data_IF_737204434764
#
_entry.id   IF_737204434764
#
_cell.length_a   1.000
_cell.length_b   1.000
_cell.length_c   1.000
_cell.angle_alpha   90.00
_cell.angle_beta   90.00
_cell.angle_gamma   90.00
#
_symmetry.space_group_name_H-M   'P 1'
#
loop_
_entity.id
_entity.type
_entity.pdbx_description
1 polymer ?
#
# COMPACT_ATOMS: atom_id res chain seq x y z
N UNK A 1 47.53 22.43 0.24
CA UNK A 1 46.24 22.52 1.02
C UNK A 1 44.84 22.58 0.12
N UNK A 2 44.31 21.41 0.13
CA UNK A 2 42.64 21.88 -0.30
C UNK A 2 41.94 21.75 0.51
N UNK A 3 41.28 22.99 -0.28
CA UNK A 3 39.83 23.52 0.83
C UNK A 3 38.57 23.39 0.08
N UNK A 4 37.93 22.90 0.91
CA UNK A 4 36.71 22.43 0.32
C UNK A 4 36.23 23.80 -0.01
N UNK A 5 35.30 23.38 -1.29
CA UNK A 5 34.57 24.54 -1.99
C UNK A 5 32.50 24.44 -1.66
N UNK A 6 32.92 23.29 -1.41
CA UNK A 6 30.78 22.86 -0.84
C UNK A 6 30.63 23.62 0.16
N UNK A 7 29.16 24.16 0.21
CA UNK A 7 28.59 25.09 1.00
C UNK A 7 28.23 23.69 2.51
N UNK A 8 28.47 24.74 3.50
CA UNK A 8 27.97 24.14 4.89
C UNK A 8 26.76 24.12 5.17
N UNK A 9 26.32 24.53 4.15
CA UNK A 9 24.41 24.56 4.27
C UNK A 9 23.56 23.12 3.73
N UNK A 10 24.71 22.11 2.72
CA UNK A 10 24.05 20.54 3.20
C UNK A 10 24.18 20.04 4.66
N UNK A 11 22.83 19.77 4.56
CA UNK A 11 21.94 19.65 5.65
C UNK A 11 20.86 18.28 5.29
N UNK A 12 20.73 17.60 6.07
CA UNK A 12 19.26 16.41 5.95
C UNK A 12 18.31 16.76 6.32
N UNK A 13 17.30 16.53 5.34
CA UNK A 13 15.83 17.45 4.96
C UNK A 13 15.10 16.15 5.92
N UNK A 14 14.32 16.83 6.75
CA UNK A 14 13.54 15.97 8.19
C UNK A 14 12.22 15.78 7.64
N UNK A 15 12.06 15.24 5.77
CA UNK A 15 10.42 15.26 5.32
C UNK A 15 10.61 13.45 4.92
N UNK A 16 9.52 12.56 4.60
CA UNK A 16 9.10 11.50 4.48
C UNK A 16 9.03 11.11 2.97
N UNK A 17 10.43 10.91 2.32
CA UNK A 17 10.10 10.47 0.85
C UNK A 17 8.74 9.95 0.17
N UNK A 18 7.92 9.97 -0.42
CA UNK A 18 7.03 9.13 -1.15
C UNK A 18 7.09 7.74 -1.36
N UNK A 19 8.50 7.34 -1.69
CA UNK A 19 8.67 6.34 -2.08
C UNK A 19 8.86 5.36 -0.91
N UNK A 20 9.21 6.18 0.65
CA UNK A 20 9.31 5.13 1.73
C UNK A 20 7.99 4.63 2.42
N UNK A 21 6.65 5.70 1.71
CA UNK A 21 5.62 5.15 2.12
C UNK A 21 4.92 4.00 1.19
N UNK A 22 5.11 4.14 0.48
CA UNK A 22 4.87 3.36 -0.83
C UNK A 22 5.56 2.09 -0.57
N UNK A 23 6.89 1.90 -0.34
CA UNK A 23 7.35 0.48 0.11
C UNK A 23 6.60 0.00 1.57
N UNK A 24 6.32 0.91 2.36
CA UNK A 24 5.84 0.62 3.57
C UNK A 24 4.36 -0.18 3.83
N UNK A 25 3.72 0.47 2.75
CA UNK A 25 2.33 -0.26 2.32
C UNK A 25 2.56 -1.59 1.53
N UNK A 26 3.48 -1.32 0.23
CA UNK A 26 3.40 -2.81 0.30
C UNK A 26 4.15 -3.86 0.72
N UNK A 27 4.99 -3.41 2.24
CA UNK A 27 5.42 -4.46 3.15
C UNK A 27 4.25 -5.35 3.72
N UNK A 28 3.34 -3.89 4.25
CA UNK A 28 2.06 -3.89 5.05
C UNK A 28 1.14 -5.16 4.05
N UNK A 29 0.48 -5.40 2.50
CA UNK A 29 0.05 -5.92 1.63
C UNK A 29 0.85 -7.73 1.97
N UNK A 30 2.03 -7.18 1.92
CA UNK A 30 2.40 -8.77 1.92
C UNK A 30 2.35 -9.23 3.04
N UNK A 31 2.74 -8.88 4.37
CA UNK A 31 2.05 -9.78 5.79
C UNK A 31 0.56 -9.49 6.05
N UNK A 32 -0.32 -9.37 5.39
CA UNK A 32 -1.89 -9.14 5.14
C UNK A 32 -2.59 -10.56 4.41
N UNK A 33 -1.71 -10.61 3.22
CA UNK A 33 -1.81 -11.69 2.33
C UNK A 33 -1.25 -13.06 2.50
N UNK A 34 -0.28 -12.98 3.66
CA UNK A 34 0.77 -13.72 3.86
C UNK A 34 1.73 -14.35 2.66
N UNK A 35 2.12 -13.36 2.21
CA UNK A 35 2.78 -12.82 0.56
C UNK A 35 2.44 -14.07 -0.58
N UNK A 36 1.14 -14.13 -0.37
CA UNK A 36 0.53 -14.92 -1.83
C UNK A 36 0.23 -13.74 -3.00
N UNK A 37 0.10 -12.88 -2.42
CA UNK A 37 -0.17 -11.12 -2.95
C UNK A 37 0.89 -10.21 -2.40
N UNK A 38 2.34 -10.19 -3.35
CA UNK A 38 2.64 -9.03 -2.43
C UNK A 38 2.74 -7.52 -3.16
N UNK A 39 3.39 -6.69 -2.76
CA UNK A 39 3.63 -5.37 -3.31
C UNK A 39 4.77 -5.08 -3.76
N UNK A 40 4.98 -4.53 -5.14
CA UNK A 40 6.18 -4.12 -5.73
C UNK A 40 6.65 -2.70 -6.06
N UNK A 41 7.51 -1.62 -5.82
CA UNK A 41 7.79 -0.13 -5.98
C UNK A 41 8.64 -0.36 -6.99
N UNK A 42 8.46 -0.10 -8.47
CA UNK A 42 9.61 0.22 -9.38
C UNK A 42 10.02 2.01 -9.39
N UNK A 43 10.78 2.27 -9.24
CA UNK A 43 11.30 4.06 -9.58
C UNK A 43 11.93 3.65 -10.68
N UNK A 44 11.40 4.66 -11.43
CA UNK A 44 12.15 5.27 -12.82
C UNK A 44 12.32 6.21 -13.18
N UNK A 45 13.61 7.13 -13.56
CA UNK A 45 14.15 8.25 -13.61
C UNK A 45 13.88 8.90 -15.07
N UNK A 46 13.63 9.79 -15.06
CA UNK A 46 13.53 10.87 -16.68
C UNK A 46 14.51 11.98 -16.38
N UNK A 47 15.52 11.45 -16.80
CA UNK A 47 16.54 12.86 -17.01
C UNK A 47 16.30 14.11 -17.69
N UNK A 48 15.63 13.62 -19.03
CA UNK A 48 14.91 14.96 -19.72
C UNK A 48 13.87 15.54 -19.44
N UNK A 49 12.74 14.94 -18.23
CA UNK A 49 11.84 15.68 -17.59
C UNK A 49 11.78 15.99 -16.45
N UNK A 50 13.27 15.49 -16.05
CA UNK A 50 13.66 15.58 -14.75
C UNK A 50 12.58 15.24 -13.59
N UNK A 51 12.35 14.09 -13.52
CA UNK A 51 10.72 13.49 -12.81
C UNK A 51 11.52 11.70 -12.21
N UNK A 52 11.11 11.71 -11.24
CA UNK A 52 10.90 10.25 -10.59
C UNK A 52 9.53 9.74 -10.91
N UNK A 53 9.00 8.72 -11.59
CA UNK A 53 8.38 7.65 -11.80
C UNK A 53 8.18 6.24 -10.82
N UNK A 54 7.70 6.42 -9.90
CA UNK A 54 7.09 5.24 -8.91
C UNK A 54 6.02 4.58 -9.20
N UNK A 55 6.23 3.67 -9.43
CA UNK A 55 4.72 2.62 -10.06
C UNK A 55 4.61 1.41 -8.90
N UNK A 56 3.38 1.51 -8.32
CA UNK A 56 3.13 0.26 -7.16
C UNK A 56 2.46 -0.64 -8.09
N UNK A 57 3.31 -2.18 -8.01
CA UNK A 57 2.43 -3.09 -8.46
C UNK A 57 1.86 -3.86 -7.51
N UNK A 58 0.93 -4.74 -7.43
CA UNK A 58 0.24 -5.87 -7.04
C UNK A 58 1.25 -7.14 -7.70
N UNK A 59 1.65 -8.37 -6.91
CA UNK A 59 2.37 -9.02 -7.56
C UNK A 59 2.03 -10.17 -6.83
N UNK A 60 1.29 -11.71 -7.89
CA UNK A 60 0.95 -12.61 -7.58
C UNK A 60 2.51 -14.09 -7.97
N UNK A 61 3.49 -13.96 -6.89
CA UNK A 61 4.56 -14.86 -7.46
C UNK A 61 3.95 -16.24 -7.88
N UNK A 62 3.30 -16.57 -7.53
CA UNK A 62 2.77 -18.38 -8.47
C UNK A 62 2.45 -18.42 -9.26
N UNK A 63 1.36 -17.25 -9.93
CA UNK A 63 1.20 -16.87 -10.85
C UNK A 63 2.62 -16.53 -12.44
N UNK A 64 3.72 -17.30 -12.17
CA UNK A 64 4.84 -17.09 -12.92
C UNK A 64 5.37 -15.39 -12.48
N UNK A 65 5.15 -14.81 -11.56
CA UNK A 65 4.68 -13.51 -10.73
C UNK A 65 4.29 -12.58 -11.90
N UNK A 66 2.80 -12.82 -12.39
CA UNK A 66 1.95 -12.04 -13.18
C UNK A 66 1.68 -10.31 -11.89
N UNK A 67 2.08 -9.15 -12.16
CA UNK A 67 2.19 -7.76 -12.18
C UNK A 67 1.02 -7.25 -12.73
N UNK A 68 0.03 -6.74 -11.62
CA UNK A 68 -1.04 -5.35 -12.00
C UNK A 68 -0.12 -4.41 -11.44
N UNK A 69 -0.53 -2.97 -12.47
CA UNK A 69 0.30 -1.93 -11.90
C UNK A 69 -1.07 -0.85 -11.20
N UNK A 70 -1.05 -0.89 -10.03
CA UNK A 70 -2.56 -0.25 -9.26
C UNK A 70 -2.07 1.37 -9.38
N UNK A 71 -0.97 2.07 -9.47
CA UNK A 71 -1.31 3.31 -9.58
C UNK A 71 0.41 3.65 -9.48
N UNK A 72 0.75 5.12 -10.29
CA UNK A 72 1.63 5.86 -10.37
C UNK A 72 1.92 7.13 -9.37
N UNK A 73 2.78 7.03 -9.04
CA UNK A 73 3.76 8.73 -8.35
C UNK A 73 4.46 9.02 -9.58
N UNK A 74 4.30 10.39 -9.57
CA UNK A 74 5.16 11.25 -10.43
C UNK A 74 5.67 12.47 -9.73
N UNK A 75 7.06 13.22 -8.88
CA UNK A 75 7.39 13.92 -9.00
C UNK A 75 8.69 14.69 -9.64
N UNK A 76 9.17 15.95 -9.70
CA UNK A 76 10.59 16.39 -9.39
C UNK A 76 11.35 15.48 -8.77
N UNK A 77 12.82 16.08 -9.60
CA UNK A 77 14.14 15.21 -8.97
C UNK A 77 14.02 16.02 -7.51
N UNK A 78 13.98 17.46 -7.54
CA UNK A 78 14.61 18.18 -6.68
C UNK A 78 13.56 18.38 -5.79
N UNK A 79 12.25 17.89 -5.27
CA UNK A 79 11.59 17.97 -4.25
C UNK A 79 10.64 16.20 -3.83
N UNK A 80 10.35 16.44 -3.07
CA UNK A 80 9.62 14.85 -2.56
C UNK A 80 8.05 15.11 -3.01
N UNK A 81 7.79 16.68 -2.35
CA UNK A 81 6.47 16.94 -2.81
C UNK A 81 6.04 17.96 -3.37
N UNK A 82 4.81 18.48 -4.65
CA UNK A 82 3.85 17.82 -4.56
C UNK A 82 4.05 16.58 -5.48
N UNK A 83 3.67 15.00 -5.30
CA UNK A 83 3.46 14.24 -5.81
C UNK A 83 2.23 14.01 -6.63
N UNK A 84 2.03 13.66 -8.30
CA UNK A 84 0.81 13.61 -9.09
C UNK A 84 0.46 11.56 -8.94
N UNK A 85 -0.75 11.86 -8.47
CA UNK A 85 -1.08 10.12 -8.54
C UNK A 85 -1.61 9.80 -9.73
N UNK A 86 -1.81 9.04 -10.00
CA UNK A 86 -2.47 8.51 -11.51
C UNK A 86 -2.96 7.00 -11.22
N UNK A 87 -4.44 6.50 -11.21
CA UNK A 87 -4.53 5.30 -11.10
C UNK A 87 -5.83 5.10 -11.79
N UNK A 88 -6.14 3.70 -12.02
CA UNK A 88 -7.84 3.41 -13.03
C UNK A 88 -8.68 3.06 -12.04
N UNK A 89 -8.10 3.82 -10.55
CA UNK A 89 -9.34 3.84 -9.80
C UNK A 89 -10.30 5.14 -9.18
N UNK A 90 -9.05 6.11 -9.71
CA UNK A 90 -9.12 7.39 -9.39
C UNK A 90 -10.04 8.05 -10.55
N UNK A 91 -11.37 8.90 -10.53
CA UNK A 91 -12.18 9.41 -11.67
C UNK A 91 -10.64 10.26 -11.79
N UNK A 92 -9.80 11.15 -11.63
CA UNK A 92 -9.28 12.34 -12.10
C UNK A 92 -7.99 12.05 -11.15
N UNK A 93 -6.75 12.28 -11.81
CA UNK A 93 -5.19 12.54 -10.83
C UNK A 93 -5.76 13.26 -9.95
N UNK A 94 -5.11 12.72 -8.49
CA UNK A 94 -4.64 13.38 -8.04
C UNK A 94 -3.33 13.97 -7.64
N UNK A 95 -3.42 15.20 -6.88
CA UNK A 95 -1.94 15.68 -6.84
C UNK A 95 -2.13 15.95 -5.08
N UNK A 96 -0.94 15.59 -4.62
CA UNK A 96 -0.64 15.40 -2.96
C UNK A 96 0.53 16.59 -2.51
N UNK A 97 0.13 17.83 -1.85
CA UNK A 97 1.09 18.30 -1.38
C UNK A 97 2.20 18.14 -0.15
N UNK A 98 1.10 16.65 0.53
CA UNK A 98 2.51 16.88 2.03
C UNK A 98 1.73 15.15 1.76
N UNK A 99 2.57 14.25 2.82
CA UNK A 99 2.34 13.05 3.40
C UNK A 99 1.14 12.78 3.82
N UNK A 100 0.53 13.46 4.97
CA UNK A 100 -0.50 13.88 4.92
C UNK A 100 -1.78 13.15 3.72
N UNK A 101 -1.85 14.55 2.74
CA UNK A 101 -2.30 13.97 1.49
C UNK A 101 -2.45 13.03 0.77
N UNK A 102 -0.91 12.61 0.93
CA UNK A 102 -0.53 11.48 0.23
C UNK A 102 -1.33 10.38 0.74
N UNK A 103 -1.28 10.31 2.06
CA UNK A 103 -1.85 8.69 2.61
C UNK A 103 -3.47 8.61 2.39
N UNK A 104 -4.22 10.20 2.82
CA UNK A 104 -5.46 10.20 1.94
C UNK A 104 -5.74 9.78 0.41
N UNK A 105 -4.88 9.93 -0.43
CA UNK A 105 -4.88 9.62 -1.73
C UNK A 105 -4.65 7.77 -1.66
N UNK A 106 -3.84 7.76 -1.34
CA UNK A 106 -3.25 6.18 -1.33
C UNK A 106 -4.02 5.28 -0.74
N UNK A 107 -5.28 5.53 0.44
CA UNK A 107 -6.63 5.15 1.27
C UNK A 107 -7.54 4.97 0.25
N UNK A 108 -7.84 5.90 -0.38
CA UNK A 108 -8.75 6.16 -1.02
C UNK A 108 -8.57 4.97 -2.64
N UNK A 109 -7.48 5.05 -2.99
CA UNK A 109 -7.14 3.88 -3.60
C UNK A 109 -7.29 2.32 -2.95
N UNK A 110 -6.75 2.64 -2.29
CA UNK A 110 -6.81 0.56 -1.66
C UNK A 110 -7.65 0.46 -1.18
N UNK A 111 -8.67 1.04 -0.87
CA UNK A 111 -10.04 0.89 0.18
C UNK A 111 -11.16 0.68 -1.43
N UNK A 112 -11.05 1.49 -2.43
CA UNK A 112 -12.02 1.10 -3.96
C UNK A 112 -12.06 -0.18 -4.49
N UNK A 113 -13.47 -0.11 -4.56
CA UNK A 113 -13.91 -1.98 -4.66
C UNK A 113 -13.32 -2.71 -5.67
N UNK A 114 -12.57 -1.71 -6.74
CA UNK A 114 -11.62 -2.29 -7.61
C UNK A 114 -10.22 -2.86 -7.38
N UNK A 115 -9.66 -2.32 -6.56
CA UNK A 115 -8.94 -2.70 -5.83
C UNK A 115 -8.84 -3.81 -5.27
N UNK A 116 -9.88 -3.86 -4.41
CA UNK A 116 -10.56 -5.19 -3.79
C UNK A 116 -10.33 -6.26 -4.35
N UNK A 117 -11.34 -6.09 -5.39
CA UNK A 117 -11.66 -7.35 -5.89
C UNK A 117 -10.54 -8.09 -6.67
N UNK A 118 -9.48 -7.08 -7.39
CA UNK A 118 -7.96 -7.72 -7.96
C UNK A 118 -7.21 -8.16 -6.72
N UNK A 119 -7.24 -7.87 -5.29
CA UNK A 119 -6.50 -8.48 -4.57
C UNK A 119 -7.16 -9.97 -4.41
N UNK A 120 -8.61 -9.93 -4.35
CA UNK A 120 -9.24 -10.54 -4.42
C UNK A 120 -8.92 -11.70 -4.97
N UNK A 121 -9.31 -11.71 -6.16
CA UNK A 121 -9.11 -12.10 -7.54
C UNK A 121 -7.48 -13.07 -7.00
N UNK A 122 -6.50 -12.31 -7.27
CA UNK A 122 -4.65 -12.94 -7.52
C UNK A 122 -4.93 -13.98 -6.05
N UNK A 123 -5.84 -13.66 -4.78
CA UNK A 123 -5.82 -14.28 -3.82
C UNK A 123 -6.36 -15.95 -3.97
N UNK A 124 -7.32 -15.94 -4.98
CA UNK A 124 -8.12 -17.32 -5.24
C UNK A 124 -7.60 -18.11 -6.30
N UNK A 125 -6.66 -17.25 -7.03
CA UNK A 125 -5.77 -17.75 -8.35
C UNK A 125 -4.30 -18.09 -7.53
N UNK A 126 -3.90 -17.58 -6.57
CA UNK A 126 -2.60 -18.35 -5.47
C UNK A 126 -2.97 -19.11 -4.47
N UNK A 127 -4.19 -19.61 -4.31
CA UNK A 127 -4.53 -21.08 -4.09
C UNK A 127 -5.13 -20.53 -2.23
N UNK A 128 -5.50 -19.28 -2.37
CA UNK A 128 -6.22 -18.82 -0.79
C UNK A 128 -7.11 -19.33 -0.74
N UNK A 129 -7.12 -20.15 0.70
CA UNK A 129 -8.20 -20.65 1.24
C UNK A 129 -8.77 -20.14 2.25
N UNK A 130 -10.27 -20.12 2.25
CA UNK A 130 -11.21 -19.24 3.89
C UNK A 130 -11.34 -19.90 5.04
N UNK A 131 -11.16 -21.59 4.70
CA UNK A 131 -11.21 -22.74 5.47
C UNK A 131 -10.27 -22.71 6.53
N UNK A 132 -8.62 -22.20 6.02
CA UNK A 132 -7.17 -22.48 6.18
C UNK A 132 -7.25 -21.72 7.37
N UNK A 133 -7.71 -20.17 7.27
CA UNK A 133 -7.70 -19.22 7.89
C UNK A 133 -8.05 -18.91 9.52
N UNK A 134 -9.63 -19.62 9.31
CA UNK A 134 -10.46 -19.81 10.37
C UNK A 134 -9.66 -21.02 11.66
N UNK A 135 -8.87 -21.60 11.39
CA UNK A 135 -8.08 -22.24 12.35
C UNK A 135 -6.84 -21.63 12.76
N UNK A 136 -6.47 -20.42 12.17
CA UNK A 136 -5.73 -19.93 12.58
C UNK A 136 -5.79 -18.72 13.56
N UNK A 137 -7.05 -18.03 13.24
CA UNK A 137 -7.24 -16.95 13.84
C UNK A 137 -8.16 -17.13 15.08
N UNK A 138 -8.15 -18.41 16.02
CA UNK A 138 -8.83 -18.70 17.48
C UNK A 138 -10.50 -19.05 16.55
N UNK A 139 -10.65 -20.35 17.08
CA UNK A 139 -11.81 -20.92 16.83
C UNK A 139 -12.68 -19.81 17.81
N UNK A 140 -14.28 -19.82 16.87
CA UNK A 140 -15.33 -19.45 17.71
C UNK A 140 -15.21 -19.94 19.54
N UNK A 141 -15.13 -19.17 20.28
CA UNK A 141 -15.45 -19.47 21.25
C UNK A 141 -16.93 -19.41 21.20
N UNK A 142 -17.92 -20.47 21.31
CA UNK A 142 -19.06 -20.79 21.46
C UNK A 142 -19.26 -20.46 23.00
N UNK A 143 -20.39 -18.77 23.04
CA UNK A 143 -20.46 -18.15 23.93
C UNK A 143 -21.64 -19.06 24.96
N UNK A 144 -21.05 -20.08 24.83
CA UNK A 144 -22.64 -20.63 25.88
C UNK A 144 -23.14 -19.54 27.28
N UNK A 145 -24.49 -19.00 26.60
CA UNK A 145 -25.32 -18.60 27.25
C UNK A 145 -26.11 -19.41 28.58
N UNK A 146 -25.91 -19.16 29.39
CA UNK A 146 -26.39 -19.52 30.93
C UNK A 146 -27.93 -19.44 30.45
N UNK A 147 -29.15 -20.18 30.61
CA UNK A 147 -30.00 -19.85 30.60
C UNK A 147 -30.29 -19.37 32.03
N UNK A 148 -30.78 -18.47 32.04
CA UNK A 148 -31.44 -17.48 33.09
C UNK A 148 -32.31 -18.40 33.49
N UNK A 149 -32.75 -18.27 34.66
CA UNK A 149 -34.43 -19.50 35.49
C UNK A 149 -34.79 -18.05 35.75
N UNK A 150 -36.24 -17.82 34.32
CA UNK A 150 -37.29 -16.67 35.19
C UNK A 150 -37.33 -17.04 36.30
N UNK A 151 -37.33 -16.44 37.50
CA UNK A 151 -38.10 -16.42 38.62
C UNK A 151 -39.24 -15.70 38.64
N UNK A 152 -40.58 -15.99 37.80
CA UNK A 152 -41.74 -15.73 37.98
C UNK A 152 -41.96 -15.90 39.39
N UNK A 153 -42.56 -14.33 39.58
CA UNK A 153 -43.31 -14.13 41.29
C UNK A 153 -44.39 -14.45 41.24
N UNK A 154 -45.21 -14.86 42.11
CA UNK A 154 -46.64 -15.35 42.84
C UNK A 154 -47.74 -14.00 42.56
#
# INVERSE_FOLDING_TARGET
>A
MTKSLWPDEISVIEEVPPVSIFKEQAALLGEKTRNLVIAKVDTTISNRKRRFYDIFYLVAPILDNYRFELFRGSRDIETFYPIQITSDTLEVDKEAMSEGELLKVLSDIFVHPKTIKIIQSMLVQSGWSPEENLSQNGGLQEIEIPLEEDEIPL
#
